data_IF_151115553027
#
_entry.id   IF_151115553027
#
_cell.length_a   1.000
_cell.length_b   1.000
_cell.length_c   1.000
_cell.angle_alpha   90.00
_cell.angle_beta   90.00
_cell.angle_gamma   90.00
#
_symmetry.space_group_name_H-M   'P 1'
#
loop_
_entity.id
_entity.type
_entity.pdbx_description
1 polymer ?
#
# COMPACT_ATOMS: atom_id res chain seq x y z
N UNK A 1 -13.01 11.60 36.75
CA UNK A 1 -12.62 10.78 35.46
C UNK A 1 -12.56 9.62 34.88
N UNK A 2 -13.57 8.92 34.35
CA UNK A 2 -13.71 7.57 33.89
C UNK A 2 -12.75 7.18 32.90
N UNK A 3 -11.72 6.57 32.98
CA UNK A 3 -10.63 6.32 32.22
C UNK A 3 -11.15 5.72 31.24
N UNK A 4 -12.05 5.81 30.15
CA UNK A 4 -12.03 5.04 29.12
C UNK A 4 -11.17 3.43 28.57
N UNK A 5 -12.10 2.35 28.86
CA UNK A 5 -10.86 0.92 28.93
C UNK A 5 -11.42 0.77 27.77
N UNK A 6 -10.20 0.25 26.90
CA UNK A 6 -10.63 -0.77 25.59
C UNK A 6 -10.46 -1.80 25.92
N UNK A 7 -10.65 -2.95 25.39
CA UNK A 7 -10.59 -4.45 25.39
C UNK A 7 -9.21 -4.99 24.72
N UNK A 8 -8.71 -5.51 25.32
CA UNK A 8 -7.31 -6.34 24.70
C UNK A 8 -7.69 -7.87 24.81
N UNK A 9 -7.52 -8.71 23.79
CA UNK A 9 -7.72 -9.82 23.71
C UNK A 9 -6.23 -10.27 23.01
N UNK A 10 -5.79 -11.39 24.12
CA UNK A 10 -4.58 -12.37 23.50
C UNK A 10 -5.00 -13.70 22.72
N UNK A 11 -4.62 -14.84 22.05
CA UNK A 11 -5.15 -15.75 21.31
C UNK A 11 -3.99 -16.63 21.94
N UNK A 12 -3.86 -17.61 22.75
CA UNK A 12 -2.93 -18.55 23.26
C UNK A 12 -2.27 -19.85 21.96
N UNK A 13 -1.57 -20.30 22.40
CA UNK A 13 -1.39 -21.57 21.32
C UNK A 13 -2.57 -22.57 21.55
N UNK A 14 -3.16 -22.67 22.74
CA UNK A 14 -4.27 -23.69 23.17
C UNK A 14 -5.71 -23.00 22.59
N UNK A 15 -5.32 -22.09 21.49
CA UNK A 15 -6.82 -21.18 21.25
C UNK A 15 -7.35 -20.43 22.07
N UNK A 16 -6.87 -20.57 23.65
CA UNK A 16 -7.72 -19.78 24.53
C UNK A 16 -7.44 -18.35 24.23
N UNK A 17 -8.98 -17.55 24.62
CA UNK A 17 -8.64 -16.05 24.86
C UNK A 17 -8.44 -15.57 25.99
N UNK A 18 -7.85 -15.25 26.73
CA UNK A 18 -7.47 -14.19 27.12
C UNK A 18 -7.50 -12.46 27.18
N UNK A 19 -9.03 -12.01 28.18
CA UNK A 19 -9.77 -10.66 27.89
C UNK A 19 -8.74 -9.98 28.65
N UNK A 20 -8.25 -8.98 28.69
CA UNK A 20 -8.03 -7.59 29.29
C UNK A 20 -8.67 -6.12 29.26
N UNK A 21 -8.36 -5.44 29.96
CA UNK A 21 -9.04 -4.02 29.57
C UNK A 21 -7.96 -3.57 29.65
N UNK A 22 -7.28 -2.37 28.82
CA UNK A 22 -6.19 -1.37 29.17
C UNK A 22 -6.65 0.20 28.69
N UNK A 23 -6.35 1.17 29.38
CA UNK A 23 -5.98 2.65 29.31
C UNK A 23 -5.45 3.12 28.18
N UNK A 24 -5.89 3.70 27.34
CA UNK A 24 -4.61 4.47 26.58
C UNK A 24 -3.57 5.01 26.99
N UNK A 25 -3.36 4.87 27.94
CA UNK A 25 -1.73 5.28 28.79
C UNK A 25 -1.27 4.07 29.35
N UNK A 26 -2.18 3.03 29.67
CA UNK A 26 -1.20 1.91 29.68
C UNK A 26 -0.84 1.51 27.95
N UNK A 27 -1.43 1.12 26.92
CA UNK A 27 -1.52 1.07 26.04
C UNK A 27 -0.07 1.34 25.70
N UNK A 28 0.14 3.28 25.77
CA UNK A 28 1.39 3.79 25.62
C UNK A 28 2.68 3.36 25.94
N UNK A 29 2.09 3.23 27.47
CA UNK A 29 3.42 2.54 28.24
C UNK A 29 3.88 1.05 27.88
N UNK A 30 3.23 0.55 27.34
CA UNK A 30 3.10 -1.16 26.85
C UNK A 30 4.16 -0.95 25.86
N UNK A 31 3.71 0.25 24.28
CA UNK A 31 4.32 0.48 23.09
C UNK A 31 5.60 0.67 23.74
N UNK A 32 6.10 1.57 24.90
CA UNK A 32 7.67 1.68 24.86
C UNK A 32 8.48 0.85 25.50
N UNK A 33 7.68 -0.49 26.43
CA UNK A 33 8.38 -1.55 26.56
C UNK A 33 8.64 -2.54 25.66
N UNK A 34 7.66 -2.80 24.71
CA UNK A 34 7.61 -3.72 23.69
C UNK A 34 8.39 -3.37 22.85
N UNK A 35 9.54 -2.14 22.60
CA UNK A 35 11.20 -2.15 21.39
C UNK A 35 11.45 -3.41 21.10
N UNK A 36 12.37 -4.19 22.31
CA UNK A 36 12.69 -4.99 22.24
C UNK A 36 12.35 -6.51 22.24
N UNK A 37 10.90 -6.68 21.27
CA UNK A 37 9.99 -7.93 22.04
C UNK A 37 10.45 -8.42 20.41
N UNK A 38 10.70 -9.97 20.61
CA UNK A 38 11.33 -10.56 20.02
C UNK A 38 10.64 -11.29 18.70
N UNK A 39 8.96 -11.14 18.85
CA UNK A 39 7.82 -11.57 17.97
C UNK A 39 7.87 -10.59 17.37
N UNK A 40 7.81 -9.00 17.53
CA UNK A 40 8.04 -8.03 16.51
C UNK A 40 9.08 -7.60 16.07
N UNK A 41 9.66 -8.05 16.29
CA UNK A 41 11.30 -7.93 15.80
C UNK A 41 11.27 -8.67 14.13
N UNK A 42 10.79 -10.14 14.54
CA UNK A 42 10.96 -11.09 13.48
C UNK A 42 9.70 -10.52 12.70
N UNK A 43 8.75 -10.67 13.37
CA UNK A 43 7.57 -9.77 12.12
C UNK A 43 8.28 -9.00 11.01
N UNK A 44 8.98 -8.07 11.83
CA UNK A 44 9.08 -6.87 10.88
C UNK A 44 10.09 -7.25 10.17
N UNK A 45 11.60 -8.19 10.51
CA UNK A 45 12.57 -8.86 9.48
C UNK A 45 11.72 -9.78 8.77
N UNK A 46 10.55 -10.44 8.49
CA UNK A 46 9.83 -11.14 7.52
C UNK A 46 8.95 -10.40 6.69
N UNK A 47 8.49 -9.92 7.19
CA UNK A 47 8.02 -8.30 6.31
C UNK A 47 8.95 -7.70 4.91
N UNK A 48 10.31 -7.45 5.79
CA UNK A 48 11.08 -7.07 4.93
C UNK A 48 11.39 -7.97 4.16
N UNK A 49 11.66 -9.42 4.22
CA UNK A 49 11.97 -10.76 3.19
C UNK A 49 11.40 -11.13 2.52
N UNK A 50 9.68 -10.35 2.41
CA UNK A 50 8.68 -11.13 1.71
C UNK A 50 8.58 -11.72 1.82
N UNK A 51 8.32 -12.68 3.01
CA UNK A 51 8.14 -14.26 3.77
C UNK A 51 6.77 -14.26 4.21
N UNK A 52 5.98 -15.25 3.38
CA UNK A 52 4.56 -15.78 3.34
C UNK A 52 3.53 -15.85 4.79
N UNK A 53 5.02 -16.51 5.49
CA UNK A 53 4.70 -16.72 6.77
C UNK A 53 4.60 -15.80 7.66
N UNK A 54 4.68 -14.83 7.41
CA UNK A 54 4.45 -13.27 8.27
C UNK A 54 3.07 -13.49 9.15
N UNK A 55 1.70 -13.70 7.85
CA UNK A 55 0.33 -14.03 8.59
C UNK A 55 0.14 -14.21 10.02
N UNK A 56 0.66 -15.55 10.38
CA UNK A 56 0.78 -16.78 11.29
C UNK A 56 1.56 -16.15 12.12
N UNK A 57 2.49 -15.24 12.41
CA UNK A 57 3.19 -14.44 13.51
C UNK A 57 2.66 -13.18 13.64
N UNK A 58 1.64 -12.76 12.85
CA UNK A 58 0.82 -11.42 12.98
C UNK A 58 -0.57 -12.06 14.13
N UNK A 59 -1.08 -13.33 13.91
CA UNK A 59 -2.11 -13.79 14.64
C UNK A 59 -1.71 -13.97 15.90
N UNK A 60 -0.33 -14.05 16.44
CA UNK A 60 0.20 -14.34 17.87
C UNK A 60 0.54 -12.73 18.58
N UNK A 61 -0.01 -11.85 17.95
CA UNK A 61 0.05 -10.57 18.66
C UNK A 61 -1.81 -10.06 19.32
N UNK A 62 -1.77 -9.13 20.26
CA UNK A 62 -2.65 -9.10 20.70
C UNK A 62 -3.67 -8.08 19.99
N UNK A 63 -4.72 -8.70 20.03
CA UNK A 63 -5.69 -7.40 19.38
C UNK A 63 -6.71 -6.53 20.37
N UNK A 64 -6.72 -5.34 19.79
CA UNK A 64 -6.69 -4.53 20.41
C UNK A 64 -8.84 -3.97 20.16
N UNK A 65 -10.06 -3.83 21.00
CA UNK A 65 -10.98 -2.82 20.32
C UNK A 65 -10.72 -1.48 21.36
N UNK A 66 -10.97 -0.83 20.23
CA UNK A 66 -10.76 0.31 20.67
C UNK A 66 -12.29 1.36 20.93
N UNK A 67 -12.99 0.69 19.93
CA UNK A 67 -14.26 1.47 20.03
C UNK A 67 -14.93 0.72 21.51
N UNK A 68 -14.96 0.20 22.22
CA UNK A 68 -15.53 -1.15 23.27
C UNK A 68 -14.92 -1.52 24.47
N UNK A 69 -15.14 -1.29 25.32
CA UNK A 69 -14.63 -2.48 26.48
C UNK A 69 -16.09 -3.82 26.91
N UNK A 70 -15.46 -5.08 26.31
CA UNK A 70 -15.94 -6.45 26.46
C UNK A 70 -15.77 -7.34 27.79
N UNK A 71 -16.45 -8.02 27.80
CA UNK A 71 -16.57 -9.16 28.84
C UNK A 71 -16.78 -10.36 28.10
N UNK A 72 -16.13 -11.51 29.40
CA UNK A 72 -16.14 -12.98 28.28
C UNK A 72 -17.45 -13.53 29.27
N UNK A 73 -18.04 -13.89 28.35
CA UNK A 73 -19.90 -14.07 28.87
C UNK A 73 -19.23 -15.86 29.45
N UNK A 74 -20.46 -16.46 30.22
CA UNK A 74 -20.29 -17.73 30.46
C UNK A 74 -19.76 -18.77 29.75
N UNK A 75 -20.26 -18.58 28.70
CA UNK A 75 -20.55 -19.38 27.12
C UNK A 75 -19.23 -19.29 26.36
N UNK A 76 -18.10 -18.29 27.25
CA UNK A 76 -16.74 -18.24 26.35
C UNK A 76 -16.68 -16.57 24.96
N UNK A 77 -18.06 -16.42 24.92
CA UNK A 77 -18.33 -15.28 23.83
C UNK A 77 -17.84 -14.12 24.32
N UNK A 78 -17.63 -12.51 23.26
CA UNK A 78 -17.06 -11.60 24.21
C UNK A 78 -18.49 -10.93 23.65
N UNK A 79 -18.75 -9.94 24.55
CA UNK A 79 -20.03 -9.18 24.66
C UNK A 79 -19.61 -8.26 25.16
N UNK A 80 -20.25 -6.77 24.54
CA UNK A 80 -19.90 -5.65 25.24
C UNK A 80 -20.36 -4.87 26.21
N UNK A 81 -20.04 -4.77 27.37
CA UNK A 81 -20.44 -3.83 28.33
C UNK A 81 -20.61 -2.50 28.04
N UNK A 82 -19.98 -2.15 27.36
CA UNK A 82 -19.75 -0.13 27.25
C UNK A 82 -19.41 -0.27 25.83
N UNK A 83 -19.60 0.81 25.33
CA UNK A 83 -19.10 1.56 23.84
C UNK A 83 -18.07 2.52 24.42
N UNK A 84 -17.52 2.86 23.60
CA UNK A 84 -16.19 3.93 23.81
C UNK A 84 -15.79 5.45 22.82
N UNK A 85 -15.71 5.77 23.05
CA UNK A 85 -15.35 7.63 22.80
C UNK A 85 -14.53 7.46 21.92
N UNK A 86 -13.91 6.22 21.36
CA UNK A 86 -12.61 6.13 20.23
C UNK A 86 -12.81 5.18 18.61
N UNK A 87 -12.15 5.81 18.35
CA UNK A 87 -12.01 4.88 16.97
C UNK A 87 -10.47 4.31 16.86
N UNK A 88 -10.22 2.95 15.95
CA UNK A 88 -8.28 3.11 15.98
C UNK A 88 -8.52 3.12 15.04
N UNK A 89 -7.70 4.13 14.03
CA UNK A 89 -7.35 3.64 12.05
C UNK A 89 -5.94 3.36 12.01
N UNK A 90 -5.88 3.14 10.99
CA UNK A 90 -4.25 2.51 10.25
C UNK A 90 -4.19 3.26 8.97
N UNK A 91 -3.05 3.95 9.11
CA UNK A 91 -2.54 4.77 8.02
C UNK A 91 -1.60 4.14 6.88
N UNK A 92 -1.34 3.86 5.83
CA UNK A 92 -0.63 3.13 4.94
C UNK A 92 -0.67 2.73 3.87
N UNK A 93 0.16 1.78 3.29
CA UNK A 93 1.33 1.60 3.60
C UNK A 93 3.02 2.85 3.72
N UNK A 94 3.45 2.91 4.64
CA UNK A 94 4.87 3.73 4.63
C UNK A 94 6.05 3.02 4.96
N UNK A 95 6.84 3.03 3.42
CA UNK A 95 8.09 1.76 3.92
C UNK A 95 8.63 2.91 4.79
N UNK A 96 9.50 3.98 4.51
CA UNK A 96 10.28 4.60 5.30
C UNK A 96 9.80 5.21 6.82
N UNK A 97 10.82 4.64 7.41
CA UNK A 97 10.37 4.55 9.10
C UNK A 97 10.15 6.12 9.25
N UNK A 98 11.77 7.34 8.65
CA UNK A 98 11.48 8.46 9.04
C UNK A 98 10.22 9.27 8.27
N UNK A 99 9.48 8.67 7.23
CA UNK A 99 8.46 9.20 6.95
C UNK A 99 6.89 8.54 7.99
N UNK A 100 7.55 7.51 8.48
CA UNK A 100 5.91 7.22 9.42
C UNK A 100 6.01 8.52 10.63
N UNK A 101 7.55 8.66 11.13
CA UNK A 101 7.74 9.38 11.92
C UNK A 101 7.20 10.99 11.52
N UNK A 102 7.16 11.34 10.70
CA UNK A 102 6.96 12.72 10.14
C UNK A 102 5.29 13.33 10.19
N UNK A 103 5.03 12.01 9.52
CA UNK A 103 3.46 11.67 9.50
C UNK A 103 2.67 11.30 10.62
N UNK A 104 3.16 10.95 11.51
CA UNK A 104 3.00 10.81 13.43
C UNK A 104 3.09 12.60 13.79
N UNK A 105 3.71 13.06 13.65
CA UNK A 105 3.82 14.51 13.93
C UNK A 105 2.69 15.36 13.64
N UNK A 106 2.63 15.16 12.13
CA UNK A 106 1.29 16.13 11.45
C UNK A 106 -0.26 15.62 11.84
N UNK A 107 -0.18 14.13 12.55
CA UNK A 107 -1.37 13.78 12.97
C UNK A 107 -1.80 14.73 14.50
N UNK A 108 -0.93 15.82 15.03
CA UNK A 108 -1.39 16.14 16.00
C UNK A 108 -2.01 17.26 15.65
N UNK A 109 -2.55 17.89 14.31
CA UNK A 109 -3.07 18.91 13.95
C UNK A 109 -4.23 18.65 14.04
N UNK A 110 -5.01 17.69 13.96
CA UNK A 110 -6.41 17.40 14.06
C UNK A 110 -6.56 17.28 15.69
N UNK A 111 -7.23 17.75 15.62
CA UNK A 111 -7.84 18.64 17.71
C UNK A 111 -7.92 17.01 18.30
N UNK A 112 -9.03 15.80 17.31
CA UNK A 112 -9.48 14.23 17.83
C UNK A 112 -8.53 13.52 18.14
N UNK A 113 -7.18 14.10 18.03
CA UNK A 113 -6.12 12.82 17.67
C UNK A 113 -5.86 12.27 19.44
N UNK A 114 -6.07 11.48 19.88
CA UNK A 114 -5.70 11.01 21.01
C UNK A 114 -4.29 10.62 21.18
N UNK A 115 -3.83 9.82 20.27
CA UNK A 115 -2.68 8.91 20.22
C UNK A 115 -2.18 8.50 18.91
N UNK A 116 -0.96 8.54 18.54
CA UNK A 116 -0.59 8.11 17.15
C UNK A 116 0.76 7.41 17.64
N UNK A 117 1.01 6.12 16.77
CA UNK A 117 1.98 5.00 17.10
C UNK A 117 2.05 4.11 15.46
N UNK A 118 3.54 3.65 15.41
CA UNK A 118 4.01 2.59 14.48
C UNK A 118 3.05 1.48 14.74
N UNK A 119 2.50 1.09 13.66
CA UNK A 119 1.86 -0.49 13.85
C UNK A 119 3.30 -1.40 14.14
N UNK A 120 2.82 -2.70 14.54
CA UNK A 120 3.66 -3.60 14.66
C UNK A 120 4.35 -4.34 13.36
N UNK A 121 3.56 -4.27 12.29
CA UNK A 121 4.66 -4.13 11.10
C UNK A 121 5.81 -3.24 10.73
N UNK A 122 5.97 -2.16 11.75
CA UNK A 122 6.65 -0.86 11.11
C UNK A 122 6.80 -0.47 9.75
N UNK A 123 5.46 -0.58 9.16
CA UNK A 123 5.03 -0.07 7.91
C UNK A 123 3.70 0.55 8.22
N UNK A 124 2.86 0.96 9.37
CA UNK A 124 1.77 1.52 9.26
C UNK A 124 1.84 2.43 10.56
N UNK A 125 1.00 3.43 10.23
CA UNK A 125 0.69 4.19 11.24
C UNK A 125 -0.63 4.28 12.02
N UNK A 126 -0.80 4.11 13.12
CA UNK A 126 -1.97 3.99 14.18
C UNK A 126 -2.50 5.09 14.86
N UNK A 127 -3.77 5.33 14.94
CA UNK A 127 -4.32 6.65 14.83
C UNK A 127 -5.57 5.71 15.74
N UNK A 128 -5.46 6.50 17.09
CA UNK A 128 -6.49 6.64 17.95
C UNK A 128 -7.18 8.31 17.92
N UNK A 129 -8.29 8.39 17.54
CA UNK A 129 -9.16 9.72 17.50
C UNK A 129 -10.61 9.47 18.66
N UNK A 130 -10.74 10.66 18.99
CA UNK A 130 -11.52 10.61 19.70
C UNK A 130 -12.82 11.10 19.20
N UNK A 131 -13.77 10.40 19.69
CA UNK A 131 -15.11 10.67 18.72
C UNK A 131 -16.45 11.40 19.67
N UNK A 132 -17.20 11.87 19.67
CA UNK A 132 -18.77 12.41 20.56
C UNK A 132 -19.38 11.43 20.06
N UNK A 133 -19.99 10.55 21.34
CA UNK A 133 -20.92 9.16 21.50
C UNK A 133 -22.42 9.75 21.18
N UNK A 134 -23.10 9.49 20.69
CA UNK A 134 -24.37 9.86 20.65
C UNK A 134 -25.27 9.52 22.10
N UNK A 135 -26.17 10.43 22.53
CA UNK A 135 -26.62 10.56 23.91
C UNK A 135 -26.67 9.20 24.74
N UNK A 136 -27.31 8.52 23.79
CA UNK A 136 -27.91 7.12 24.18
C UNK A 136 -27.12 6.02 23.86
N UNK A 137 -25.78 6.50 24.36
CA UNK A 137 -24.67 5.11 24.16
C UNK A 137 -24.79 4.26 25.51
N UNK A 138 -25.02 4.34 26.11
CA UNK A 138 -24.79 3.51 27.67
C UNK A 138 -26.03 2.30 27.91
N UNK A 139 -26.98 2.75 26.36
CA UNK A 139 -28.51 1.49 26.06
C UNK A 139 -29.04 1.73 24.70
N UNK A 140 -28.43 1.72 24.17
CA UNK A 140 -28.57 2.28 22.23
C UNK A 140 -28.66 0.77 21.79
N UNK A 141 -29.38 0.50 20.72
CA UNK A 141 -29.85 -0.42 19.79
C UNK A 141 -28.35 -0.46 19.47
N UNK A 142 -27.96 -1.71 18.92
CA UNK A 142 -26.80 -2.54 18.55
C UNK A 142 -26.57 -1.55 17.15
N UNK A 143 -27.82 -1.96 16.52
CA UNK A 143 -28.15 -1.43 14.76
C UNK A 143 -27.84 0.54 15.00
N UNK A 144 -28.07 0.88 15.66
CA UNK A 144 -27.77 2.47 16.00
C UNK A 144 -26.24 2.45 15.85
N UNK A 145 -25.77 1.97 17.04
CA UNK A 145 -24.36 1.67 17.03
C UNK A 145 -23.54 1.77 16.42
N UNK A 146 -24.21 0.58 15.23
CA UNK A 146 -23.01 0.46 13.91
C UNK A 146 -23.52 1.36 13.27
N UNK A 147 -24.29 1.75 12.96
CA UNK A 147 -24.93 2.92 11.86
C UNK A 147 -23.26 4.06 12.62
N UNK A 148 -23.63 4.45 13.84
CA UNK A 148 -22.95 5.89 14.29
C UNK A 148 -21.26 5.31 13.74
N UNK A 149 -20.86 4.16 14.13
CA UNK A 149 -19.44 3.88 14.42
C UNK A 149 -19.38 3.78 12.66
N UNK A 150 -19.90 3.09 11.63
CA UNK A 150 -19.58 3.25 10.18
C UNK A 150 -19.63 4.47 9.83
N UNK A 151 -20.32 5.50 10.06
CA UNK A 151 -20.16 6.81 9.60
C UNK A 151 -19.30 7.77 10.71
N UNK A 152 -18.84 7.44 11.55
CA UNK A 152 -17.73 8.05 12.31
C UNK A 152 -16.26 7.40 11.67
N UNK A 153 -16.38 6.24 11.34
CA UNK A 153 -14.95 5.57 11.16
C UNK A 153 -15.03 6.85 9.16
N UNK A 154 -15.81 6.54 8.30
CA UNK A 154 -15.71 7.02 7.55
C UNK A 154 -15.32 8.77 6.94
N UNK A 155 -15.82 9.29 8.29
CA UNK A 155 -15.47 10.91 8.67
C UNK A 155 -14.13 10.85 8.97
N UNK A 156 -13.67 10.24 10.08
CA UNK A 156 -12.55 10.66 10.24
C UNK A 156 -10.87 9.72 9.37
N UNK A 157 -11.58 8.46 8.66
CA UNK A 157 -11.01 8.32 7.23
C UNK A 157 -10.82 9.39 6.16
N UNK A 158 -11.57 9.96 5.68
CA UNK A 158 -11.65 10.71 4.73
C UNK A 158 -10.60 12.04 5.57
N UNK A 159 -10.56 12.39 6.86
CA UNK A 159 -9.67 13.92 7.55
C UNK A 159 -8.80 13.30 7.40
N UNK A 160 -8.34 11.97 7.79
CA UNK A 160 -6.57 11.31 8.10
C UNK A 160 -5.92 11.21 6.71
N UNK A 161 -6.94 10.98 5.67
CA UNK A 161 -6.96 10.46 4.24
C UNK A 161 -6.03 11.70 3.57
N UNK A 162 -6.97 12.65 3.66
CA UNK A 162 -6.94 14.18 3.39
C UNK A 162 -5.22 14.81 3.80
N UNK A 163 -5.20 14.94 5.01
CA UNK A 163 -4.26 15.24 5.71
C UNK A 163 -2.71 14.92 5.58
N UNK A 164 -3.29 13.63 5.61
CA UNK A 164 -1.47 12.50 5.66
C UNK A 164 -1.28 12.18 4.23
N UNK A 165 -1.81 12.29 3.23
CA UNK A 165 -2.04 12.20 1.92
C UNK A 165 -1.58 10.29 1.89
N UNK A 166 -1.48 9.74 2.67
CA UNK A 166 -1.79 8.32 2.32
C UNK A 166 -2.80 7.59 2.57
N UNK A 167 -3.16 6.22 1.98
CA UNK A 167 -4.36 5.28 2.73
C UNK A 167 -4.59 5.50 3.56
N UNK A 168 -6.30 5.64 4.74
CA UNK A 168 -6.44 5.91 5.92
C UNK A 168 -7.54 5.01 6.36
N UNK A 169 -7.14 4.11 6.85
CA UNK A 169 -8.80 2.28 6.28
C UNK A 169 -8.82 2.50 8.00
N UNK A 170 -10.08 1.99 8.58
CA UNK A 170 -10.31 1.44 10.17
C UNK A 170 -9.30 0.27 10.16
N UNK A 171 -8.75 0.45 11.59
CA UNK A 171 -8.21 -0.72 11.67
C UNK A 171 -8.69 -1.96 12.26
N UNK A 172 -8.60 -2.82 11.67
CA UNK A 172 -8.90 -4.09 11.86
C UNK A 172 -10.28 -4.86 10.84
N UNK A 173 -10.98 -5.50 11.37
CA UNK A 173 -11.88 -6.08 11.21
C UNK A 173 -13.25 -6.50 12.24
N UNK A 174 -14.44 -6.90 11.81
CA UNK A 174 -15.35 -6.98 12.59
C UNK A 174 -15.19 -8.39 12.34
N UNK A 175 -14.89 -8.46 13.97
CA UNK A 175 -15.50 -9.99 14.76
C UNK A 175 -16.58 -10.72 14.57
N UNK A 176 -16.93 -10.98 13.99
CA UNK A 176 -18.22 -11.80 13.86
C UNK A 176 -19.54 -11.35 13.80
N UNK A 177 -20.56 -10.99 14.68
CA UNK A 177 -21.40 -10.63 14.55
C UNK A 177 -21.63 -9.26 15.43
N UNK A 178 -20.01 -8.60 16.06
CA UNK A 178 -19.96 -7.18 16.56
C UNK A 178 -19.89 -6.21 15.77
N UNK A 179 -20.41 -5.25 16.14
CA UNK A 179 -20.37 -3.81 15.17
C UNK A 179 -19.24 -3.11 15.88
N UNK A 180 -17.54 -3.59 15.77
CA UNK A 180 -16.63 -3.15 16.33
C UNK A 180 -15.43 -3.67 15.48
N UNK A 181 -14.80 -3.47 15.13
CA UNK A 181 -13.41 -3.74 14.51
C UNK A 181 -12.28 -4.10 15.79
N UNK A 182 -11.83 -5.18 15.80
CA UNK A 182 -10.63 -5.82 16.23
C UNK A 182 -9.64 -5.44 15.43
N UNK A 183 -8.67 -4.91 16.47
CA UNK A 183 -7.17 -4.32 15.48
C UNK A 183 -6.20 -4.89 16.19
N UNK A 184 -5.12 -5.63 15.29
CA UNK A 184 -4.09 -6.05 15.95
C UNK A 184 -2.92 -4.73 16.04
N UNK A 185 -2.53 -4.98 17.68
CA UNK A 185 -2.07 -3.66 18.12
C UNK A 185 -0.69 -3.50 18.95
N UNK A 186 -0.38 -5.14 19.34
CA UNK A 186 1.04 -4.87 19.64
C UNK A 186 1.72 -4.13 18.82
N UNK A 187 2.58 -3.88 18.83
CA UNK A 187 3.70 -2.39 17.96
C UNK A 187 4.70 -2.13 19.22
N UNK A 188 6.12 -2.05 18.93
CA UNK A 188 7.28 -1.37 19.68
C UNK A 188 7.45 0.27 19.14
N UNK A 189 7.18 1.06 19.65
CA UNK A 189 7.23 2.52 19.45
C UNK A 189 8.38 2.90 20.15
N UNK A 190 9.04 3.40 20.36
CA UNK A 190 9.78 3.93 21.70
C UNK A 190 9.90 5.61 21.65
N UNK A 191 8.86 5.86 20.98
CA UNK A 191 7.94 7.50 20.68
C UNK A 191 6.90 7.38 20.69
N UNK A 192 6.02 6.57 21.50
CA UNK A 192 4.39 6.98 20.50
C UNK A 192 3.83 8.82 20.76
N UNK A 193 3.25 8.89 20.27
CA UNK A 193 2.36 10.24 20.77
C UNK A 193 1.04 9.92 21.15
N UNK A 194 1.20 11.14 22.13
CA UNK A 194 -0.22 10.77 22.99
C UNK A 194 -0.14 12.59 23.23
N UNK A 195 -1.49 12.84 23.11
CA UNK A 195 -2.38 14.34 23.60
C UNK A 195 -2.84 14.50 24.81
N UNK A 196 -2.24 15.36 25.43
CA UNK A 196 -3.18 15.12 26.57
C UNK A 196 -4.33 15.86 26.61
N UNK A 197 -4.70 16.92 26.12
CA UNK A 197 -6.44 17.51 25.57
C UNK A 197 -6.68 17.41 24.56
N UNK A 198 -7.68 16.43 24.21
CA UNK A 198 -8.70 16.61 22.78
C UNK A 198 -10.05 16.79 22.72
N UNK A 199 -10.31 17.43 21.20
CA UNK A 199 -11.66 18.04 21.22
C UNK A 199 -12.41 16.74 20.56
N UNK A 200 -13.26 16.10 21.18
CA UNK A 200 -14.13 15.17 20.38
C UNK A 200 -14.48 15.74 18.84
N UNK A 201 -13.90 14.75 17.69
CA UNK A 201 -14.68 14.83 16.14
C UNK A 201 -16.02 14.41 16.57
N UNK A 202 -16.96 15.94 16.12
CA UNK A 202 -18.22 15.78 16.15
C UNK A 202 -18.56 15.53 14.42
N UNK A 203 -19.47 14.15 14.27
CA UNK A 203 -19.84 13.47 12.78
C UNK A 203 -21.15 14.45 12.66
N UNK A 204 -22.40 15.41 13.14
CA UNK A 204 -23.68 14.92 12.89
C UNK A 204 -22.90 17.08 11.74
N UNK A 205 -21.94 17.61 11.65
CA UNK A 205 -21.69 18.45 10.75
C UNK A 205 -20.76 18.18 9.75
N UNK A 206 -20.20 17.00 9.88
CA UNK A 206 -19.67 16.41 8.38
C UNK A 206 -20.83 15.98 7.31
N UNK A 207 -20.98 16.56 6.11
CA UNK A 207 -21.26 16.41 4.83
C UNK A 207 -20.50 15.60 4.31
N UNK A 208 -20.95 14.32 4.60
CA UNK A 208 -20.71 12.81 3.92
C UNK A 208 -20.93 12.94 2.14
N UNK A 209 -20.11 13.01 1.76
CA UNK A 209 -20.03 12.74 0.66
C UNK A 209 -20.78 11.70 -0.06
N UNK A 210 -22.58 11.69 -0.16
CA UNK A 210 -23.39 10.68 -0.81
C UNK A 210 -22.65 9.38 -1.16
N UNK A 211 -22.56 8.34 -1.16
CA UNK A 211 -22.52 6.93 -1.53
C UNK A 211 -24.06 7.28 -2.52
N UNK A 212 -23.45 7.19 -3.59
CA UNK A 212 -24.70 7.23 -4.93
C UNK A 212 -24.94 6.17 -4.51
N UNK A 213 -26.55 6.26 -3.56
CA UNK A 213 -27.53 4.97 -3.79
C UNK A 213 -27.91 4.99 -4.63
N UNK A 214 -27.77 4.03 -5.33
CA UNK A 214 -28.95 3.70 -6.72
C UNK A 214 -29.46 2.82 -5.98
N UNK A 215 -30.90 3.81 -5.45
CA UNK A 215 -31.97 3.18 -5.79
C UNK A 215 -32.44 2.08 -7.13
N UNK A 216 -32.76 0.82 -6.63
CA UNK A 216 -32.74 -0.24 -7.60
C UNK A 216 -33.95 -0.84 -6.85
N UNK A 217 -35.02 -1.12 -7.12
CA UNK A 217 -36.19 -2.12 -6.90
C UNK A 217 -35.92 -3.41 -7.79
N UNK A 218 -35.91 -4.01 -7.49
CA UNK A 218 -36.21 -5.41 -8.13
C UNK A 218 -35.31 -5.95 -8.72
N UNK A 219 -34.58 -6.91 -8.80
CA UNK A 219 -34.92 -8.14 -9.35
C UNK A 219 -33.44 -9.90 -8.91
N UNK A 220 -33.86 -10.52 -8.42
CA UNK A 220 -33.36 -11.53 -7.43
C UNK A 220 -31.94 -11.81 -7.98
N UNK A 221 -31.29 -11.55 -9.58
CA UNK A 221 -30.42 -11.44 -9.72
C UNK A 221 -29.13 -10.54 -9.15
N UNK A 222 -29.79 -9.00 -8.74
CA UNK A 222 -28.99 -7.76 -8.55
C UNK A 222 -28.66 -7.91 -7.45
N UNK A 223 -29.83 -8.38 -6.57
CA UNK A 223 -29.46 -8.71 -5.06
C UNK A 223 -28.04 -9.48 -4.52
N UNK A 224 -27.78 -10.71 -5.58
CA UNK A 224 -26.52 -11.73 -5.43
C UNK A 224 -25.01 -10.79 -5.77
N UNK A 225 -25.52 -9.64 -6.92
CA UNK A 225 -24.20 -9.27 -7.22
C UNK A 225 -24.38 -8.47 -6.35
N UNK A 226 -25.01 -7.43 -5.85
CA UNK A 226 -24.41 -6.40 -5.11
C UNK A 226 -24.06 -6.99 -3.36
N UNK A 227 -24.68 -8.20 -2.88
CA UNK A 227 -24.02 -8.79 -1.66
C UNK A 227 -22.60 -9.47 -2.33
N UNK A 228 -22.21 -10.10 -3.03
CA UNK A 228 -21.06 -10.23 -3.71
C UNK A 228 -20.32 -8.96 -3.66
N UNK A 229 -20.29 -7.91 -4.37
CA UNK A 229 -19.81 -6.71 -3.92
C UNK A 229 -19.36 -5.70 -2.84
N UNK A 230 -20.40 -6.31 -1.94
CA UNK A 230 -20.16 -5.52 0.08
C UNK A 230 -19.41 -6.68 0.28
N UNK A 231 -19.60 -8.13 0.13
CA UNK A 231 -18.80 -8.89 0.93
C UNK A 231 -16.76 -8.38 0.43
N UNK A 232 -16.88 -8.63 -0.33
CA UNK A 232 -15.45 -8.08 -1.29
C UNK A 232 -14.95 -6.58 0.00
N UNK A 233 -15.39 -5.84 -0.40
CA UNK A 233 -15.42 -4.21 -0.46
C UNK A 233 -15.67 -4.48 1.75
N UNK A 234 -16.02 -5.81 2.25
CA UNK A 234 -15.46 -5.24 3.89
C UNK A 234 -13.98 -5.95 4.06
N UNK A 235 -13.76 -6.21 3.66
CA UNK A 235 -12.13 -6.66 3.54
C UNK A 235 -11.06 -6.04 2.84
N UNK A 236 -11.60 -5.73 1.33
CA UNK A 236 -10.51 -5.24 0.84
C UNK A 236 -10.53 -3.95 -0.33
N UNK A 237 -10.17 -3.26 -0.41
CA UNK A 237 -10.19 -1.98 -1.46
C UNK A 237 -9.01 -2.56 -2.31
N UNK A 238 -9.87 -1.63 -3.89
CA UNK A 238 -9.50 -2.49 -5.27
C UNK A 238 -9.59 -1.12 -6.02
N UNK A 239 -8.11 -1.32 -6.76
CA UNK A 239 -7.83 -0.20 -7.64
C UNK A 239 -7.73 -0.51 -9.37
N UNK A 240 -7.53 -0.50 -10.00
CA UNK A 240 -7.24 -0.67 -11.64
C UNK A 240 -6.09 0.31 -11.58
N UNK A 241 -4.93 -0.46 -11.85
CA UNK A 241 -3.48 0.45 -11.84
C UNK A 241 -3.40 0.57 -13.23
N UNK A 242 -3.59 1.87 -13.79
CA UNK A 242 -3.43 1.74 -15.42
C UNK A 242 -2.24 2.15 -16.18
N UNK A 243 -0.98 2.16 -15.72
CA UNK A 243 0.57 1.61 -15.74
C UNK A 243 0.35 -0.19 -16.06
N UNK A 244 0.08 -0.70 -14.76
CA UNK A 244 0.25 -2.55 -15.01
C UNK A 244 -0.91 -2.83 -15.95
N UNK A 245 -2.11 -1.96 -16.76
CA UNK A 245 -3.18 -2.85 -16.87
C UNK A 245 -3.63 -3.91 -16.49
N UNK A 246 -3.80 -4.00 -15.26
CA UNK A 246 -4.37 -4.74 -13.91
C UNK A 246 -5.35 -4.07 -12.50
N UNK A 247 -6.00 -5.09 -12.38
CA UNK A 247 -6.61 -4.55 -11.41
C UNK A 247 -5.50 -5.05 -9.97
N UNK A 248 -5.62 -4.33 -8.66
CA UNK A 248 -4.64 -3.92 -7.68
C UNK A 248 -5.75 -4.18 -6.67
N UNK A 249 -5.38 -5.33 -5.33
CA UNK A 249 -6.03 -4.89 -4.07
C UNK A 249 -5.46 -4.41 -2.95
N UNK A 250 -5.92 -4.02 -1.80
CA UNK A 250 -5.35 -3.78 -0.75
C UNK A 250 -6.24 -4.46 0.45
N UNK A 251 -5.50 -5.81 1.03
CA UNK A 251 -6.38 -5.72 2.07
C UNK A 251 -6.29 -5.21 3.82
N UNK A 252 -7.24 -4.66 3.88
CA UNK A 252 -7.74 -3.46 5.16
C UNK A 252 -7.06 -4.14 6.20
N UNK A 253 -6.80 -5.92 6.48
CA UNK A 253 -6.42 -5.79 7.35
C UNK A 253 -4.95 -6.40 8.02
N UNK A 254 -4.37 -6.23 6.82
CA UNK A 254 -3.05 -6.48 6.40
C UNK A 254 -2.20 -5.38 5.58
N UNK A 255 -2.63 -4.06 5.44
CA UNK A 255 -2.46 -3.08 4.82
C UNK A 255 -1.02 -3.15 4.79
N UNK A 256 -0.14 -3.50 5.59
CA UNK A 256 1.38 -3.28 5.50
C UNK A 256 1.87 -4.23 4.46
N UNK A 257 1.36 -5.16 3.44
CA UNK A 257 1.77 -5.16 2.47
C UNK A 257 1.41 -4.52 1.20
N UNK A 258 0.94 -3.45 0.94
CA UNK A 258 0.34 -2.46 0.08
C UNK A 258 -0.36 -3.30 -1.31
N UNK A 259 -0.51 -2.05 -1.79
CA UNK A 259 -1.09 -3.20 -2.94
C UNK A 259 -0.70 -4.10 -4.17
N UNK A 260 -1.46 -5.02 -4.17
CA UNK A 260 -0.85 -6.28 -4.70
C UNK A 260 -1.65 -6.43 -5.98
N UNK A 261 -1.09 -6.83 -6.67
CA UNK A 261 -2.27 -8.14 -8.22
C UNK A 261 -2.91 -8.47 -7.79
N UNK A 262 -4.36 -8.73 -8.33
CA UNK A 262 -5.17 -9.65 -8.25
C UNK A 262 -5.29 -10.32 -9.22
N UNK A 263 -4.53 -11.88 -9.01
CA UNK A 263 -3.80 -12.53 -9.74
C UNK A 263 -5.51 -13.47 -9.45
N UNK A 264 -4.84 -14.66 -10.50
CA UNK A 264 -5.98 -16.14 -10.31
C UNK A 264 -6.51 -16.89 -9.13
N UNK A 265 -4.87 -16.76 -8.63
CA UNK A 265 -5.36 -17.74 -6.94
C UNK A 265 -6.05 -16.76 -6.17
N UNK A 266 -5.65 -15.55 -6.37
CA UNK A 266 -6.54 -14.53 -5.20
C UNK A 266 -7.82 -14.50 -5.56
N UNK A 267 -8.19 -14.58 -6.81
CA UNK A 267 -9.90 -14.68 -7.29
C UNK A 267 -10.61 -15.42 -6.96
N UNK A 268 -10.02 -16.85 -7.05
CA UNK A 268 -10.22 -17.99 -6.87
C UNK A 268 -10.63 -18.27 -5.35
N UNK A 269 -9.67 -17.70 -4.67
CA UNK A 269 -9.83 -17.56 -2.95
C UNK A 269 -10.78 -16.83 -2.76
N UNK A 270 -11.22 -15.58 -3.25
CA UNK A 270 -12.43 -14.44 -2.72
C UNK A 270 -13.89 -15.44 -3.03
N UNK A 271 -13.94 -16.01 -3.97
CA UNK A 271 -14.92 -17.22 -4.78
C UNK A 271 -15.18 -18.46 -3.45
N UNK A 272 -14.27 -18.57 -3.14
CA UNK A 272 -14.50 -19.77 -2.38
C UNK A 272 -14.57 -19.28 -1.26
N UNK A 273 -14.32 -18.11 -0.21
CA UNK A 273 -14.19 -17.22 0.85
C UNK A 273 -16.07 -16.48 0.95
N UNK A 274 -16.52 -16.22 -0.22
CA UNK A 274 -18.14 -15.58 -0.53
C UNK A 274 -18.64 -17.01 -0.33
N UNK A 275 -18.46 -18.20 -0.92
CA UNK A 275 -19.60 -19.18 -0.71
C UNK A 275 -19.36 -19.82 0.61
N UNK A 276 -18.26 -19.83 1.35
CA UNK A 276 -17.96 -20.08 3.18
C UNK A 276 -18.94 -18.76 3.71
N UNK A 277 -19.07 -17.69 3.37
CA UNK A 277 -20.07 -16.86 3.85
C UNK A 277 -21.52 -16.52 3.33
N UNK A 278 -22.29 -17.99 2.35
CA UNK A 278 -23.22 -17.94 1.78
C UNK A 278 -23.54 -17.53 0.45
N UNK A 279 -23.16 -16.66 0.19
CA UNK A 279 -22.80 -16.35 -0.85
C UNK A 279 -22.56 -16.88 -2.67
N UNK A 280 -23.50 -16.74 -3.32
CA UNK A 280 -22.90 -17.87 -3.95
C UNK A 280 -22.43 -16.79 -5.05
N UNK A 281 -20.99 -17.23 -5.49
CA UNK A 281 -19.96 -16.85 -6.53
C UNK A 281 -19.07 -17.29 -6.90
N UNK A 282 -18.95 -17.24 -8.19
CA UNK A 282 -18.23 -18.35 -9.32
C UNK A 282 -16.75 -17.48 -9.16
N UNK A 283 -15.57 -18.14 -9.83
CA UNK A 283 -14.34 -16.89 -10.03
C UNK A 283 -14.61 -16.11 -11.18
N UNK A 284 -15.64 -16.02 -12.26
CA UNK A 284 -16.13 -15.60 -13.16
C UNK A 284 -16.86 -14.30 -12.49
N UNK A 285 -17.67 -14.20 -11.64
CA UNK A 285 -18.19 -13.63 -10.96
C UNK A 285 -17.37 -12.19 -10.60
N UNK A 286 -16.45 -12.80 -9.69
CA UNK A 286 -15.55 -11.68 -8.96
C UNK A 286 -14.42 -11.17 -9.86
N UNK A 287 -14.54 -12.26 -11.17
CA UNK A 287 -13.57 -11.42 -12.62
C UNK A 287 -13.88 -10.01 -12.79
N UNK A 288 -15.82 -10.80 -13.14
CA UNK A 288 -16.26 -9.38 -14.33
C UNK A 288 -16.56 -8.37 -13.24
N UNK A 289 -16.71 -8.23 -11.60
CA UNK A 289 -16.75 -7.06 -10.87
C UNK A 289 -15.36 -6.53 -11.05
N UNK A 290 -14.17 -6.61 -11.05
CA UNK A 290 -12.71 -6.69 -10.52
C UNK A 290 -11.94 -5.67 -11.70
N UNK A 291 -12.87 -6.55 -13.02
CA UNK A 291 -12.83 -5.74 -14.59
C UNK A 291 -13.57 -4.72 -15.28
N UNK A 292 -14.41 -4.95 -14.07
CA UNK A 292 -15.58 -3.61 -14.59
C UNK A 292 -15.10 -2.42 -14.55
N UNK A 293 -16.00 -1.02 -14.79
CA UNK A 293 -15.86 0.32 -14.63
C UNK A 293 -16.26 0.99 -13.32
N UNK A 294 -16.53 -0.40 -12.36
CA UNK A 294 -17.29 0.19 -10.95
C UNK A 294 -15.21 0.34 -10.16
N UNK A 295 -14.59 -0.24 -10.99
CA UNK A 295 -13.34 -0.10 -9.99
C UNK A 295 -12.52 1.21 -10.68
N UNK A 296 -12.35 2.11 -9.92
CA UNK A 296 -11.42 3.49 -9.50
C UNK A 296 -10.18 3.11 -10.29
N UNK A 297 -9.80 3.78 -11.26
CA UNK A 297 -8.75 3.74 -12.00
C UNK A 297 -8.12 4.60 -11.40
N UNK A 298 -6.83 4.56 -11.32
CA UNK A 298 -5.31 5.25 -11.09
C UNK A 298 -4.45 5.02 -11.68
N UNK A 299 -3.68 6.20 -12.15
CA UNK A 299 -2.14 6.01 -12.12
C UNK A 299 -1.15 6.36 -11.17
N UNK A 300 -0.13 5.20 -10.68
CA UNK A 300 0.19 5.40 -9.70
C UNK A 300 1.62 6.46 -9.48
N UNK A 301 1.93 6.50 -10.97
CA UNK A 301 2.96 7.73 -10.83
C UNK A 301 2.81 8.86 -10.83
N UNK A 302 1.42 9.25 -11.58
CA UNK A 302 0.77 10.42 -10.72
C UNK A 302 0.36 10.85 -9.49
N UNK A 303 -0.24 9.71 -9.12
CA UNK A 303 -0.16 9.95 -7.23
C UNK A 303 0.92 10.41 -7.13
N UNK A 304 1.84 9.36 -7.24
CA UNK A 304 3.43 9.83 -6.88
C UNK A 304 3.96 11.05 -7.19
N UNK A 305 3.86 11.43 -7.87
CA UNK A 305 4.43 12.77 -8.97
C UNK A 305 3.69 14.11 -7.80
N UNK A 306 2.24 14.05 -7.68
CA UNK A 306 1.13 15.04 -7.21
C UNK A 306 1.51 15.12 -5.71
N UNK A 307 2.17 13.84 -4.83
CA UNK A 307 2.67 13.61 -3.65
C UNK A 307 3.41 14.63 -3.18
N UNK A 308 4.36 14.77 -4.30
CA UNK A 308 5.83 15.86 -3.88
C UNK A 308 5.20 16.93 -4.31
N UNK A 309 4.31 17.77 -4.73
CA UNK A 309 4.24 19.10 -4.83
C UNK A 309 4.42 20.06 -3.57
N UNK A 310 5.19 20.78 -3.50
CA UNK A 310 5.79 21.91 -3.35
C UNK A 310 6.54 20.95 -1.62
N UNK A 311 6.96 20.06 -2.14
CA UNK A 311 8.01 19.15 -1.49
C UNK A 311 9.39 19.54 -1.07
N UNK A 312 9.63 20.24 -2.63
CA UNK A 312 11.43 20.52 -2.87
C UNK A 312 12.08 21.34 -1.25
N UNK A 313 13.16 20.76 -1.13
CA UNK A 313 13.73 21.17 -0.45
C UNK A 313 15.11 22.58 -0.43
N UNK A 314 15.17 22.69 -1.98
CA UNK A 314 16.05 23.32 -2.65
C UNK A 314 17.32 22.62 -3.14
N UNK A 315 17.21 21.34 -2.40
CA UNK A 315 18.40 20.93 -2.78
C UNK A 315 18.92 19.88 -3.72
N UNK A 316 19.89 19.41 -4.62
CA UNK A 316 20.38 18.69 -5.42
C UNK A 316 20.32 17.44 -5.31
N UNK A 317 19.19 17.12 -4.82
CA UNK A 317 19.30 15.44 -4.54
C UNK A 317 19.89 14.65 -5.99
N UNK A 318 19.50 14.50 -7.14
CA UNK A 318 19.86 13.73 -8.05
C UNK A 318 21.28 13.83 -8.45
N UNK A 319 22.17 15.02 -7.73
CA UNK A 319 23.48 15.08 -8.35
C UNK A 319 23.97 14.27 -6.95
N UNK A 320 23.30 14.06 -5.60
CA UNK A 320 23.63 13.61 -4.80
C UNK A 320 23.80 11.99 -5.30
N UNK A 321 22.81 11.56 -6.22
CA UNK A 321 22.63 10.34 -6.72
C UNK A 321 24.01 9.91 -7.54
N UNK A 322 24.03 10.83 -8.09
CA UNK A 322 25.54 10.44 -9.39
C UNK A 322 26.45 10.63 -8.50
N UNK A 323 26.73 11.22 -7.57
CA UNK A 323 27.97 11.36 -6.63
C UNK A 323 28.18 10.28 -6.33
N UNK A 324 27.21 9.09 -5.94
CA UNK A 324 27.65 7.57 -5.10
C UNK A 324 28.06 6.79 -6.17
N UNK A 325 28.41 7.15 -7.37
CA UNK A 325 28.73 6.62 -8.38
C UNK A 325 30.70 6.58 -8.38
N UNK A 326 31.51 6.05 -7.99
CA UNK A 326 33.05 6.65 -8.64
C UNK A 326 33.22 6.47 -10.12
N UNK A 327 33.62 7.63 -10.27
CA UNK A 327 34.31 7.82 -11.83
C UNK A 327 34.81 8.86 -12.50
N UNK A 328 36.17 8.55 -13.50
CA UNK A 328 37.04 9.59 -13.55
C UNK A 328 36.34 10.55 -14.61
N UNK A 329 34.96 10.03 -15.17
CA UNK A 329 34.26 10.94 -15.99
C UNK A 329 33.49 12.24 -15.95
N UNK A 330 34.21 13.73 -16.04
CA UNK A 330 33.83 14.66 -15.11
C UNK A 330 32.66 15.04 -15.84
N UNK A 331 31.85 14.94 -16.92
CA UNK A 331 30.44 14.85 -17.33
C UNK A 331 29.94 14.14 -17.04
N UNK A 332 29.73 13.17 -16.07
CA UNK A 332 29.08 12.36 -15.22
C UNK A 332 27.89 12.30 -14.76
N UNK A 333 27.95 13.38 -13.96
CA UNK A 333 27.22 14.19 -12.74
C UNK A 333 25.74 14.93 -14.01
N UNK A 334 26.47 15.40 -15.27
CA UNK A 334 25.58 16.51 -15.90
C UNK A 334 24.69 15.01 -16.70
N UNK A 335 25.47 14.25 -17.19
CA UNK A 335 24.38 13.09 -18.28
C UNK A 335 23.63 12.35 -17.20
N UNK A 336 24.19 11.90 -16.07
CA UNK A 336 23.30 11.24 -14.87
C UNK A 336 22.22 12.41 -14.81
N UNK A 337 22.42 13.65 -14.66
CA UNK A 337 21.12 14.52 -14.54
C UNK A 337 19.69 14.13 -15.42
N UNK A 338 20.54 14.90 -16.88
CA UNK A 338 19.86 14.59 -18.12
C UNK A 338 19.20 13.04 -18.54
N UNK A 339 20.08 12.54 -18.26
CA UNK A 339 18.71 11.02 -18.25
C UNK A 339 17.83 10.51 -16.73
N UNK A 340 18.01 11.13 -15.74
CA UNK A 340 17.25 10.97 -15.00
C UNK A 340 16.00 11.89 -14.85
N UNK A 341 15.99 12.91 -15.79
CA UNK A 341 14.67 14.17 -16.12
C UNK A 341 14.39 13.28 -17.14
N UNK A 342 15.11 12.72 -18.35
CA UNK A 342 14.27 11.84 -19.28
C UNK A 342 13.57 10.65 -18.73
N UNK A 343 14.23 10.17 -17.77
CA UNK A 343 13.51 9.33 -16.88
C UNK A 343 12.37 9.75 -16.50
N UNK A 344 12.07 10.81 -15.68
CA UNK A 344 10.85 10.99 -14.76
C UNK A 344 10.16 11.66 -16.35
N UNK A 345 10.66 11.89 -16.94
CA UNK A 345 9.76 12.42 -18.39
C UNK A 345 9.13 11.43 -19.26
N UNK A 346 9.68 10.30 -19.06
CA UNK A 346 8.94 8.99 -19.55
C UNK A 346 8.13 8.44 -18.68
N UNK A 347 8.13 8.33 -17.29
CA UNK A 347 7.05 7.60 -16.73
C UNK A 347 5.58 8.68 -16.49
N UNK A 348 5.97 9.78 -17.03
CA UNK A 348 4.84 11.23 -17.49
C UNK A 348 4.13 11.40 -18.74
N UNK A 349 4.79 10.33 -19.55
CA UNK A 349 4.22 10.64 -20.77
C UNK A 349 4.94 11.83 -21.52
N UNK A 350 5.72 12.49 -20.94
CA UNK A 350 5.51 13.82 -21.77
C UNK A 350 6.74 13.49 -23.37
N UNK A 351 7.45 12.52 -22.98
CA UNK A 351 8.26 11.99 -24.47
C UNK A 351 7.37 11.81 -25.28
N UNK A 352 6.77 12.00 -26.04
CA UNK A 352 6.02 11.24 -27.36
C UNK A 352 6.06 11.24 -28.43
N UNK A 353 7.38 12.11 -29.15
CA UNK A 353 7.83 12.14 -30.38
C UNK A 353 9.13 11.05 -30.19
N UNK A 354 10.29 10.64 -28.80
CA UNK A 354 10.98 9.85 -29.21
C UNK A 354 10.95 9.49 -27.42
N UNK A 355 11.62 8.21 -27.48
CA UNK A 355 11.86 7.51 -25.82
C UNK A 355 13.09 8.39 -25.20
N UNK A 356 13.07 7.91 -23.88
CA UNK A 356 14.28 8.20 -23.50
C UNK A 356 15.66 6.87 -24.56
N UNK A 357 16.12 7.84 -24.81
CA UNK A 357 17.32 6.81 -25.90
C UNK A 357 18.80 6.76 -25.15
N UNK A 358 18.89 7.49 -23.73
CA UNK A 358 20.26 7.56 -23.02
C UNK A 358 20.02 6.36 -22.44
N UNK A 359 21.00 5.17 -22.14
CA UNK A 359 21.07 4.43 -21.24
C UNK A 359 22.50 4.72 -20.76
N UNK A 360 22.73 5.37 -19.54
CA UNK A 360 24.02 4.98 -18.13
C UNK A 360 24.67 3.54 -18.66
N UNK A 361 25.94 2.68 -18.37
CA UNK A 361 26.01 1.80 -18.48
C UNK A 361 27.27 1.55 -17.15
N UNK A 362 26.87 1.16 -16.39
CA UNK A 362 27.54 1.03 -15.47
C UNK A 362 28.56 -0.04 -15.40
N UNK A 363 30.17 -0.05 -15.28
CA UNK A 363 31.09 -0.44 -15.66
C UNK A 363 31.96 -1.07 -14.23
N UNK A 364 32.12 -2.01 -13.64
CA UNK A 364 32.70 -2.37 -12.68
C UNK A 364 33.07 -3.77 -12.22
N UNK A 365 34.10 -4.50 -11.61
CA UNK A 365 34.07 -5.59 -11.47
C UNK A 365 32.95 -6.17 -10.35
N UNK A 366 32.74 -7.67 -10.55
CA UNK A 366 31.33 -8.53 -9.74
C UNK A 366 31.84 -7.86 -8.40
N UNK A 367 30.79 -7.48 -7.54
CA UNK A 367 30.52 -6.98 -5.94
C UNK A 367 30.23 -5.75 -5.97
N UNK A 368 30.66 -4.88 -6.78
CA UNK A 368 30.87 -3.72 -6.43
C UNK A 368 28.97 -2.89 -6.68
N UNK A 369 28.36 -3.60 -6.03
CA UNK A 369 26.62 -2.98 -5.71
C UNK A 369 26.40 -2.28 -7.09
N UNK A 370 26.45 -2.82 -8.23
CA UNK A 370 25.69 -1.94 -9.57
C UNK A 370 24.34 -2.20 -9.69
N UNK A 371 23.75 -3.25 -9.35
CA UNK A 371 22.48 -3.69 -9.76
C UNK A 371 21.59 -3.35 -7.91
N UNK A 372 22.19 -2.96 -7.05
CA UNK A 372 21.94 -2.93 -6.04
C UNK A 372 21.28 -1.09 -5.84
N UNK A 373 22.85 -0.17 -6.85
CA UNK A 373 22.22 0.78 -6.96
C UNK A 373 21.46 1.54 -8.04
N UNK A 374 21.09 0.49 -9.17
CA UNK A 374 20.17 0.56 -9.91
C UNK A 374 18.77 0.66 -9.38
N UNK A 375 18.96 -0.55 -8.88
CA UNK A 375 17.13 -0.99 -7.58
C UNK A 375 16.69 0.03 -6.92
N UNK A 376 17.60 0.97 -6.49
CA UNK A 376 17.31 2.61 -5.60
C UNK A 376 17.34 3.24 -5.78
N UNK A 377 16.98 3.45 -7.78
CA UNK A 377 16.90 4.85 -8.04
C UNK A 377 15.24 5.13 -8.05
N UNK A 378 14.78 3.90 -8.19
CA UNK A 378 13.35 4.08 -7.87
C UNK A 378 12.79 4.63 -6.52
N UNK A 379 11.98 5.10 -6.38
CA UNK A 379 11.45 5.86 -4.66
C UNK A 379 10.50 3.89 -4.58
N UNK A 380 10.66 4.18 -2.64
CA UNK A 380 10.01 2.68 -2.53
C UNK A 380 8.50 2.88 -3.12
N UNK A 381 7.52 3.61 -3.22
CA UNK A 381 6.68 3.62 -3.77
C UNK A 381 5.85 3.39 -5.27
N UNK A 382 7.64 3.18 -5.80
CA UNK A 382 7.24 3.02 -7.26
C UNK A 382 8.31 2.06 -7.64
N UNK A 383 8.94 1.56 -6.35
CA UNK A 383 9.80 -0.15 -7.14
C UNK A 383 9.03 -0.74 -7.81
N UNK A 384 8.18 -1.38 -7.48
CA UNK A 384 7.09 -2.33 -8.13
C UNK A 384 7.90 -1.70 -9.72
N UNK A 385 8.15 -1.16 -10.28
CA UNK A 385 8.16 -0.61 -11.63
C UNK A 385 9.57 -0.74 -11.95
N UNK A 386 10.73 -1.46 -11.00
CA UNK A 386 11.84 -1.87 -11.05
C UNK A 386 11.57 -3.49 -11.90
N UNK A 387 12.45 -3.63 -13.03
CA UNK A 387 12.60 -5.09 -13.75
C UNK A 387 14.26 -5.15 -13.93
N UNK A 388 14.83 -6.55 -13.32
CA UNK A 388 15.86 -6.97 -13.47
C UNK A 388 15.86 -8.03 -15.04
N UNK A 389 17.02 -8.34 -15.44
CA UNK A 389 17.12 -9.22 -16.50
C UNK A 389 16.38 -9.28 -17.90
N UNK A 390 15.91 -8.44 -18.49
CA UNK A 390 15.13 -8.28 -19.38
C UNK A 390 15.53 -9.10 -20.42
N UNK A 391 15.00 -10.49 -21.08
CA UNK A 391 15.29 -11.35 -21.93
C UNK A 391 14.80 -10.61 -23.58
N UNK A 392 15.50 -10.28 -24.03
CA UNK A 392 15.99 -9.68 -25.28
C UNK A 392 15.34 -10.97 -26.60
N UNK A 393 15.02 -12.04 -26.62
CA UNK A 393 14.96 -12.93 -27.45
C UNK A 393 13.41 -13.31 -27.83
N UNK A 394 12.04 -12.35 -27.09
CA UNK A 394 11.24 -12.20 -27.32
C UNK A 394 10.62 -11.02 -26.96
N UNK A 395 10.70 -10.24 -28.36
CA UNK A 395 10.14 -9.41 -28.79
C UNK A 395 8.80 -8.69 -28.29
N UNK A 396 7.74 -9.66 -27.94
CA UNK A 396 6.85 -9.20 -27.59
C UNK A 396 7.04 -8.64 -26.04
N UNK A 397 7.44 -9.92 -25.07
CA UNK A 397 8.20 -9.21 -23.55
C UNK A 397 8.97 -7.98 -23.66
N UNK A 398 9.55 -8.50 -24.20
CA UNK A 398 10.33 -6.51 -24.20
C UNK A 398 9.45 -5.43 -24.53
N UNK A 399 8.54 -5.47 -25.44
CA UNK A 399 7.62 -4.32 -25.69
C UNK A 399 6.48 -4.04 -24.40
N UNK A 400 6.06 -5.63 -23.78
CA UNK A 400 5.18 -5.62 -22.97
C UNK A 400 6.01 -4.75 -21.51
N UNK A 401 7.53 -5.42 -21.35
CA UNK A 401 8.32 -5.06 -20.02
C UNK A 401 7.92 -3.15 -20.37
N UNK A 402 8.32 -2.72 -21.32
CA UNK A 402 8.74 -1.35 -21.84
C UNK A 402 7.36 -0.59 -21.55
N UNK A 403 6.29 -1.11 -21.44
CA UNK A 403 4.80 -0.57 -21.08
C UNK A 403 4.37 -0.62 -19.57
N UNK A 404 4.79 -1.77 -18.68
CA UNK A 404 4.49 -2.11 -17.67
C UNK A 404 5.68 -1.62 -16.53
N UNK A 405 6.70 -1.80 -17.02
CA UNK A 405 8.11 -1.00 -15.10
C UNK A 405 8.08 0.26 -16.13
N UNK A 406 9.05 0.57 -15.30
CA UNK A 406 9.33 2.62 -14.69
C UNK A 406 11.11 2.20 -15.47
N UNK A 407 11.97 1.83 -14.75
CA UNK A 407 12.88 1.46 -15.06
C UNK A 407 13.64 0.32 -15.22
N UNK A 408 14.15 -0.41 -16.25
CA UNK A 408 14.85 -1.74 -16.79
C UNK A 408 15.98 -1.48 -17.09
N UNK A 409 16.77 -2.17 -15.86
CA UNK A 409 17.92 -2.61 -15.70
C UNK A 409 18.89 -4.12 -16.82
N UNK A 410 19.53 -3.76 -17.56
CA UNK A 410 20.25 -4.49 -18.54
C UNK A 410 21.34 -4.71 -17.81
N UNK A 411 21.07 -6.13 -16.76
CA UNK A 411 22.42 -6.81 -16.12
C UNK A 411 23.12 -7.63 -16.82
N UNK A 412 24.46 -7.57 -16.93
CA UNK A 412 25.33 -8.03 -17.64
C UNK A 412 25.28 -7.69 -19.22
N UNK A 413 25.57 -7.47 -19.53
CA UNK A 413 24.77 -6.10 -21.24
C UNK A 413 26.08 -6.83 -21.91
N UNK A 414 27.56 -6.82 -21.50
CA UNK A 414 28.15 -7.52 -21.81
C UNK A 414 28.12 -9.50 -22.20
N UNK A 415 26.77 -10.03 -21.94
CA UNK A 415 26.26 -11.26 -22.40
C UNK A 415 25.38 -11.35 -23.31
N UNK A 416 25.05 -10.60 -23.81
CA UNK A 416 24.03 -9.90 -24.97
C UNK A 416 24.74 -9.80 -26.18
N UNK A 417 24.10 -11.24 -27.19
CA UNK A 417 24.93 -11.14 -28.67
C UNK A 417 24.60 -9.75 -29.03
N UNK A 418 25.93 -9.41 -29.77
CA UNK A 418 26.41 -8.29 -30.73
C UNK A 418 25.43 -8.12 -31.72
N UNK A 419 24.44 -9.07 -32.26
CA UNK A 419 23.38 -8.92 -33.05
C UNK A 419 22.41 -8.41 -32.29
N UNK A 420 21.75 -8.74 -31.05
CA UNK A 420 20.87 -8.09 -30.25
C UNK A 420 20.50 -7.01 -29.81
N UNK A 421 22.31 -6.71 -29.45
CA UNK A 421 22.64 -5.02 -28.81
C UNK A 421 22.42 -3.83 -29.81
N UNK A 422 22.69 -3.80 -30.90
CA UNK A 422 22.36 -3.56 -32.02
C UNK A 422 21.18 -3.14 -32.46
N UNK A 423 20.58 -4.34 -32.56
CA UNK A 423 18.99 -4.16 -32.66
C UNK A 423 18.33 -3.84 -31.69
N UNK A 424 18.53 -4.00 -30.36
CA UNK A 424 18.14 -3.04 -29.55
C UNK A 424 18.31 -1.43 -29.01
N UNK A 425 19.49 -1.23 -29.51
CA UNK A 425 20.16 0.09 -29.74
C UNK A 425 19.57 1.04 -30.61
N UNK A 426 19.34 0.35 -32.01
CA UNK A 426 18.81 1.04 -32.91
C UNK A 426 17.46 1.13 -33.18
N UNK A 427 16.82 0.37 -32.51
CA UNK A 427 15.24 0.24 -33.09
C UNK A 427 14.07 0.16 -31.64
N UNK A 428 15.13 -0.30 -30.92
CA UNK A 428 14.16 -0.38 -29.51
C UNK A 428 14.36 0.79 -28.77
N UNK A 429 15.23 1.47 -28.37
CA UNK A 429 15.50 2.63 -27.00
C UNK A 429 14.99 3.89 -27.50
N UNK A 430 14.55 3.82 -28.80
CA UNK A 430 14.08 5.04 -29.48
C UNK A 430 12.88 5.38 -29.25
N UNK A 431 11.69 4.32 -29.50
CA UNK A 431 10.06 4.34 -29.06
C UNK A 431 9.63 4.74 -27.87
N UNK A 432 8.68 5.69 -28.40
CA UNK A 432 8.18 6.73 -27.65
C UNK A 432 6.79 6.30 -26.99
N UNK A 433 6.20 4.81 -27.97
CA UNK A 433 4.85 4.50 -27.66
C UNK A 433 4.97 2.77 -28.13
N UNK A 434 4.37 1.83 -27.80
CA UNK A 434 4.48 0.34 -28.08
C UNK A 434 3.38 -0.21 -28.67
N UNK A 435 3.34 -0.81 -29.43
CA UNK A 435 1.91 -1.53 -29.61
C UNK A 435 2.12 -2.91 -29.14
N UNK A 436 1.10 -3.12 -28.01
CA UNK A 436 0.33 -4.50 -27.63
C UNK A 436 -0.95 -4.89 -27.46
N UNK A 437 -1.08 -5.98 -27.11
CA UNK A 437 -2.60 -6.18 -27.13
C UNK A 437 -3.00 -6.94 -25.28
N UNK A 438 -3.29 -5.80 -24.75
CA UNK A 438 -3.41 -6.06 -23.36
C UNK A 438 -4.31 -7.60 -23.02
N UNK A 439 -4.05 -8.13 -21.97
CA UNK A 439 -5.19 -9.38 -21.89
C UNK A 439 -6.59 -8.61 -21.71
N UNK A 440 -7.38 -9.62 -22.05
CA UNK A 440 -8.57 -9.00 -22.25
C UNK A 440 -9.00 -8.05 -23.57
N UNK A 441 -8.02 -7.31 -23.72
CA UNK A 441 -8.47 -6.77 -25.39
C UNK A 441 -8.76 -7.51 -26.07
N UNK A 442 -9.39 -6.87 -27.75
CA UNK A 442 -9.73 -7.38 -28.59
C UNK A 442 -8.89 -6.98 -29.47
N UNK A 443 -8.02 -5.90 -29.68
CA UNK A 443 -7.08 -4.90 -30.24
C UNK A 443 -5.88 -4.57 -29.98
N UNK A 444 -4.89 -4.57 -30.79
CA UNK A 444 -3.64 -3.90 -30.48
C UNK A 444 -3.65 -2.09 -30.16
N UNK A 445 -3.64 -1.75 -29.45
CA UNK A 445 -3.10 -0.71 -29.04
C UNK A 445 -2.18 0.29 -28.77
N UNK A 446 -2.27 0.95 -29.28
CA UNK A 446 -0.63 2.15 -28.94
C UNK A 446 -0.67 2.87 -27.50
N UNK A 447 0.17 1.68 -26.24
CA UNK A 447 0.69 2.53 -25.16
C UNK A 447 1.99 3.41 -25.35
N UNK A 448 1.96 4.18 -24.06
CA UNK A 448 3.09 4.78 -23.95
C UNK A 448 4.04 3.85 -23.38
N UNK A 449 5.17 4.13 -23.82
CA UNK A 449 6.31 3.89 -22.97
C UNK A 449 7.03 4.08 -22.24
N UNK A 450 6.58 3.13 -20.72
CA UNK A 450 7.31 4.40 -19.54
C UNK A 450 8.52 3.77 -18.71
N UNK A 451 9.09 3.17 -19.39
CA UNK A 451 10.46 2.24 -19.21
C UNK A 451 11.69 2.73 -19.87
N UNK A 452 12.20 3.47 -18.58
CA UNK A 452 13.77 3.71 -18.99
C UNK A 452 14.37 2.87 -18.82
N UNK A 453 16.06 3.11 -19.44
CA UNK A 453 16.95 1.69 -19.26
C UNK A 453 18.09 2.53 -18.78
N UNK A 454 19.00 1.31 -17.85
CA UNK A 454 20.10 1.31 -17.33
C UNK A 454 20.80 0.02 -17.80
N UNK A 455 22.23 -0.43 -17.51
CA UNK A 455 22.66 -1.21 -18.01
C UNK A 455 23.74 -1.22 -16.83
N UNK A 456 24.09 -2.90 -16.80
CA UNK A 456 25.54 -3.03 -16.12
C UNK A 456 26.34 -4.03 -16.78
N UNK A 457 27.74 -3.98 -16.53
CA UNK A 457 28.97 -4.74 -17.08
C UNK A 457 29.77 -4.87 -16.14
N UNK A 458 30.23 -6.08 -16.58
CA UNK A 458 31.80 -6.56 -14.98
C UNK A 458 32.58 -6.17 -16.61
N UNK A 459 32.73 -5.81 -18.04
CA UNK A 459 33.80 -5.98 -18.70
C UNK A 459 33.87 -4.48 -19.24
N UNK A 460 34.87 -4.31 -19.46
CA UNK A 460 35.50 -2.44 -19.80
C UNK A 460 35.23 -2.46 -21.68
N UNK A 461 35.50 -3.57 -22.24
CA UNK A 461 35.08 -3.46 -23.86
C UNK A 461 33.75 -3.98 -24.35
N UNK A 462 32.51 -3.62 -23.65
CA UNK A 462 30.99 -4.08 -23.84
C UNK A 462 30.23 -3.36 -25.42
N UNK A 463 30.81 -2.17 -25.67
CA UNK A 463 30.40 -1.98 -27.25
C UNK A 463 31.23 -2.46 -28.41
N UNK A 464 30.94 -3.26 -29.61
CA UNK A 464 31.67 -3.54 -30.71
C UNK A 464 31.36 -2.79 -31.59
N UNK A 465 30.55 -1.77 -31.89
CA UNK A 465 30.38 -0.93 -32.83
C UNK A 465 30.91 0.70 -33.00
N UNK A 466 32.12 0.49 -33.62
CA UNK A 466 32.67 1.98 -33.52
C UNK A 466 32.15 2.90 -34.19
N UNK A 467 30.81 2.89 -34.29
CA UNK A 467 30.49 3.86 -35.02
C UNK A 467 29.34 4.70 -33.58
N UNK A 468 29.21 3.69 -32.98
CA UNK A 468 28.88 4.49 -31.82
C UNK A 468 27.43 4.04 -31.31
#
# INVERSE_FOLDING_TARGET
>A
MNSNKMTMVRIDKKQQRHVSSVTIQKLIDRLKTNVDNEIISTLRYRIRSNDRFVIDKHKELHRIYASAWMKKADNGALVIARYNDMLLLSAGPIIETERLEQLKQVTKIVPSTMAAFMGASGRTLKIVVHVTLPEMSHRGNEAEMEQFYSKAYQAACSIYSSLLNVPVVPSGIKDGSSPIMASCCDSADASPLMTEKTTPLNINGVELIPKLQTESEQRDTDNEVSSLIAFLMQRYDFRYNSVRGATEYLDKQYTFWGWRLADMRFINGLSIDAREAGIEARPKDVMTYLNSSRIRVVDPIDDYIFSLSYKWDGHDHIGDLADRVTTDLKQWKQWFRMWFYGMVAQWMGYNRKYGNSIVPLLVAPQGYHKSTFCRQLLPPELRWGYLDNLKFDNQKQVMQSMADFLLINIDEFNSISKKTQEGFLKNTIQLASISLKRPYSRRIESELRRASFIATSNMTDVLSDPSG
#
